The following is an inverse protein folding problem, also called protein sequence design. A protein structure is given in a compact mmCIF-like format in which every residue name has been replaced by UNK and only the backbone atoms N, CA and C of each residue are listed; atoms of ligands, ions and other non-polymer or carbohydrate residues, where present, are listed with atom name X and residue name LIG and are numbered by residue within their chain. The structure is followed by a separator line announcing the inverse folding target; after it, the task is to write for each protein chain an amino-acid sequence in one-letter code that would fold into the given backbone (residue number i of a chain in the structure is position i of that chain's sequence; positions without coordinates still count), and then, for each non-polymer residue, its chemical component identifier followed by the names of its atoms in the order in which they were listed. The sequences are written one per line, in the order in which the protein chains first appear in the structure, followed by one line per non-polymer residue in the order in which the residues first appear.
data_IF_714175184462
#
_entry.id   IF_714175184462
#
_cell.length_a   1.000
_cell.length_b   1.000
_cell.length_c   1.000
_cell.angle_alpha   90.00
_cell.angle_beta   90.00
_cell.angle_gamma   90.00
#
_symmetry.space_group_name_H-M   'P 1'
#
loop_
_entity.id
_entity.type
_entity.pdbx_description
1 polymer ?
#
# COMPACT_ATOMS: atom_id res chain seq x y z
N UNK A 1 19.86 -2.76 6.63
CA UNK A 1 18.93 -4.34 6.02
C UNK A 1 19.31 -4.33 4.55
N UNK A 2 18.88 -5.66 3.77
CA UNK A 2 19.33 -5.90 2.53
C UNK A 2 18.75 -4.84 1.75
N UNK A 3 19.09 -3.24 0.90
CA UNK A 3 17.75 -3.15 0.06
C UNK A 3 17.54 -4.10 -0.95
N UNK A 4 16.46 -4.83 -0.92
CA UNK A 4 16.33 -5.81 -2.16
C UNK A 4 16.06 -4.73 -3.61
N UNK A 5 17.18 -4.44 -4.26
CA UNK A 5 17.50 -3.94 -5.26
C UNK A 5 16.64 -3.88 -6.45
N UNK A 6 16.10 -5.00 -6.19
CA UNK A 6 15.32 -5.13 -7.12
C UNK A 6 13.49 -4.58 -7.72
N UNK A 7 14.14 -3.05 -8.28
CA UNK A 7 12.80 -2.72 -8.42
C UNK A 7 12.35 -3.50 -10.05
N UNK A 8 11.03 -3.96 -10.09
CA UNK A 8 10.22 -4.34 -10.78
C UNK A 8 10.53 -3.45 -12.40
N UNK A 9 10.81 -3.91 -13.39
CA UNK A 9 11.13 -3.05 -14.70
C UNK A 9 9.40 -2.36 -14.91
N UNK A 10 9.37 -1.51 -15.15
CA UNK A 10 8.35 -0.16 -15.34
C UNK A 10 7.35 -1.03 -16.05
N UNK A 11 8.31 -1.48 -17.65
CA UNK A 11 7.40 -2.39 -18.30
C UNK A 11 6.46 -3.52 -18.03
N UNK A 12 6.93 -4.23 -16.75
CA UNK A 12 6.56 -5.29 -16.59
C UNK A 12 5.46 -5.10 -15.63
N UNK A 13 4.93 -4.18 -14.51
CA UNK A 13 3.78 -3.67 -14.23
C UNK A 13 2.86 -3.46 -15.20
N UNK A 14 3.11 -2.73 -16.51
CA UNK A 14 2.07 -2.10 -17.25
C UNK A 14 1.09 -3.21 -18.41
N UNK A 15 2.88 -4.22 -18.58
CA UNK A 15 2.45 -5.47 -19.23
C UNK A 15 1.03 -6.25 -18.16
N UNK A 16 1.27 -6.31 -16.97
CA UNK A 16 1.11 -7.43 -15.97
C UNK A 16 -0.56 -6.62 -16.30
N UNK A 17 -0.58 -4.99 -15.86
CA UNK A 17 -2.27 -5.09 -15.92
C UNK A 17 -3.24 -4.51 -17.38
N UNK A 18 -2.38 -4.95 -18.25
CA UNK A 18 -3.00 -5.28 -19.98
C UNK A 18 -2.92 -6.74 -19.78
N UNK A 19 -2.02 -7.42 -19.66
CA UNK A 19 -2.51 -8.77 -19.88
C UNK A 19 -3.04 -9.96 -19.18
N UNK A 20 -3.12 -9.55 -17.61
CA UNK A 20 -3.72 -10.19 -16.86
C UNK A 20 -5.26 -9.83 -17.01
N UNK A 21 -6.30 -8.72 -17.25
CA UNK A 21 -6.83 -8.69 -17.49
C UNK A 21 -8.01 -9.41 -18.94
N UNK A 22 -6.86 -9.51 -19.98
CA UNK A 22 -7.73 -10.19 -20.98
C UNK A 22 -7.18 -11.65 -20.73
N UNK A 23 -6.74 -11.62 -19.86
CA UNK A 23 -6.49 -13.35 -20.41
C UNK A 23 -7.34 -14.12 -18.96
N UNK A 24 -7.91 -13.20 -18.30
CA UNK A 24 -8.80 -13.52 -16.87
C UNK A 24 -10.49 -13.41 -17.64
N UNK A 25 -10.68 -12.46 -18.43
CA UNK A 25 -11.72 -12.26 -19.37
C UNK A 25 -11.88 -13.33 -19.94
N UNK A 26 -10.55 -13.98 -20.67
CA UNK A 26 -11.30 -15.25 -21.94
C UNK A 26 -11.60 -16.36 -20.94
N UNK A 27 -10.55 -16.60 -19.57
CA UNK A 27 -10.99 -17.78 -18.86
C UNK A 27 -12.09 -17.64 -18.15
N UNK A 28 -12.93 -16.44 -17.98
CA UNK A 28 -14.13 -16.14 -17.72
C UNK A 28 -15.45 -16.70 -18.07
N UNK A 29 -14.94 -16.60 -19.24
CA UNK A 29 -15.77 -16.83 -20.75
C UNK A 29 -15.85 -17.87 -21.51
N UNK A 30 -15.03 -18.86 -20.35
CA UNK A 30 -15.48 -20.24 -20.41
C UNK A 30 -16.48 -20.63 -19.60
N UNK A 31 -17.75 -21.09 -20.16
CA UNK A 31 -19.11 -21.13 -19.64
C UNK A 31 -18.56 -22.80 -18.48
N UNK A 32 -18.33 -22.19 -17.61
CA UNK A 32 -18.46 -23.96 -16.63
C UNK A 32 -19.74 -24.33 -15.85
N UNK A 33 -20.20 -25.34 -16.65
CA UNK A 33 -21.73 -25.72 -15.67
C UNK A 33 -21.21 -26.60 -14.32
N UNK A 34 -22.14 -25.36 -13.06
CA UNK A 34 -21.53 -25.54 -12.04
C UNK A 34 -22.28 -26.76 -11.60
N UNK A 35 -21.75 -27.88 -11.92
CA UNK A 35 -21.34 -29.55 -10.40
C UNK A 35 -20.78 -28.04 -9.42
N UNK A 36 -21.41 -27.88 -8.15
CA UNK A 36 -20.67 -27.39 -6.75
C UNK A 36 -19.79 -28.63 -6.60
N UNK A 37 -18.29 -28.77 -6.67
CA UNK A 37 -17.11 -29.29 -6.70
C UNK A 37 -16.28 -28.76 -5.98
N UNK A 38 -15.91 -28.94 -4.35
CA UNK A 38 -14.98 -28.60 -3.72
C UNK A 38 -13.39 -29.43 -4.85
N UNK A 39 -12.81 -28.43 -5.36
CA UNK A 39 -11.42 -28.72 -5.57
C UNK A 39 -10.13 -28.66 -4.69
N UNK A 40 -9.43 -30.45 -4.59
CA UNK A 40 -8.37 -30.34 -4.17
C UNK A 40 -7.28 -29.26 -4.32
N UNK A 41 -7.20 -28.83 -5.85
CA UNK A 41 -6.47 -28.31 -5.97
C UNK A 41 -6.95 -26.25 -5.92
N UNK A 42 -7.84 -26.63 -5.19
CA UNK A 42 -7.96 -24.57 -4.68
C UNK A 42 -8.27 -25.24 -3.17
N UNK A 43 -8.59 -26.00 -2.58
CA UNK A 43 -7.77 -26.14 -1.10
C UNK A 43 -6.61 -26.08 -1.05
N UNK A 44 -5.68 -26.49 -1.63
CA UNK A 44 -4.55 -26.66 -1.52
C UNK A 44 -3.96 -24.97 -1.70
N UNK A 45 -4.16 -24.60 -2.68
CA UNK A 45 -4.24 -23.07 -2.80
C UNK A 45 -4.36 -22.22 -1.57
N UNK A 46 -5.92 -22.01 -1.41
CA UNK A 46 -6.17 -21.39 -0.19
C UNK A 46 -5.58 -21.78 1.12
N UNK A 47 -5.39 -22.99 1.46
CA UNK A 47 -4.45 -23.25 2.17
C UNK A 47 -2.91 -22.52 1.98
N UNK A 48 -2.35 -22.67 1.32
CA UNK A 48 -0.85 -21.99 1.02
C UNK A 48 -1.19 -20.18 0.97
N UNK A 49 -2.64 -19.63 0.78
CA UNK A 49 -2.77 -18.41 0.83
C UNK A 49 -3.61 -17.80 1.98
N UNK A 50 -3.66 -18.70 2.92
CA UNK A 50 -5.02 -18.39 3.62
C UNK A 50 -4.91 -19.13 5.24
N UNK A 51 -4.11 -20.19 4.90
CA UNK A 51 -4.17 -20.89 6.23
C UNK A 51 -3.71 -20.35 7.76
N UNK A 52 -2.94 -19.33 7.59
CA UNK A 52 -2.95 -18.71 8.96
C UNK A 52 -3.99 -18.08 9.35
N UNK A 53 -5.18 -17.88 8.47
CA UNK A 53 -5.95 -17.44 9.30
C UNK A 53 -7.33 -18.59 9.03
N UNK A 54 -7.15 -19.66 8.67
CA UNK A 54 -8.12 -20.71 8.24
C UNK A 54 -8.76 -20.97 7.40
N UNK A 55 -8.75 -20.62 6.44
CA UNK A 55 -9.22 -20.24 4.88
C UNK A 55 -9.70 -21.05 4.45
N UNK A 56 -8.95 -22.31 4.45
CA UNK A 56 -9.16 -23.84 4.06
C UNK A 56 -10.08 -24.06 4.24
N UNK A 57 -10.33 -24.03 5.99
CA UNK A 57 -11.58 -24.92 6.56
C UNK A 57 -12.73 -24.10 6.31
N UNK A 58 -12.75 -22.99 6.29
CA UNK A 58 -13.93 -22.39 5.89
C UNK A 58 -14.19 -22.59 4.27
N UNK A 59 -13.74 -22.64 3.74
CA UNK A 59 -13.54 -22.72 2.25
C UNK A 59 -14.67 -24.50 1.90
N UNK A 60 -14.32 -25.55 2.91
CA UNK A 60 -14.74 -26.67 3.31
C UNK A 60 -16.16 -26.61 4.23
N UNK A 61 -16.62 -25.35 4.44
CA UNK A 61 -17.81 -25.05 5.81
C UNK A 61 -17.67 -25.29 7.02
N UNK A 62 -15.87 -25.66 7.13
CA UNK A 62 -15.55 -26.50 9.02
C UNK A 62 -15.43 -25.06 9.57
N UNK A 63 -16.20 -25.15 10.39
CA UNK A 63 -16.19 -23.53 12.07
C UNK A 63 -14.67 -23.89 12.69
N UNK A 64 -14.11 -25.09 12.55
CA UNK A 64 -12.66 -25.55 12.93
C UNK A 64 -11.77 -24.00 12.38
N UNK A 65 -11.72 -23.22 11.36
CA UNK A 65 -10.92 -22.43 10.76
C UNK A 65 -11.22 -21.30 12.12
N UNK A 66 -11.83 -21.30 12.83
CA UNK A 66 -12.32 -20.35 14.31
C UNK A 66 -11.10 -20.50 14.56
N UNK A 67 -9.96 -21.60 15.22
CA UNK A 67 -9.35 -21.91 15.86
C UNK A 67 -8.24 -20.34 15.35
N UNK A 68 -7.85 -20.48 14.40
CA UNK A 68 -6.57 -19.84 13.66
C UNK A 68 -6.90 -18.46 14.14
N UNK A 69 -8.62 -17.59 14.28
CA UNK A 69 -8.21 -16.33 14.02
C UNK A 69 -7.48 -15.76 15.65
N UNK A 70 -7.90 -16.39 17.06
CA UNK A 70 -7.13 -16.06 18.46
C UNK A 70 -5.96 -16.04 18.36
N UNK A 71 -5.34 -17.04 17.42
CA UNK A 71 -3.66 -17.62 17.50
C UNK A 71 -2.91 -16.14 16.63
N UNK A 72 -3.86 -16.07 15.39
CA UNK A 72 -3.23 -15.13 14.03
C UNK A 72 -3.28 -13.41 15.03
N UNK A 73 -4.34 -13.10 15.77
CA UNK A 73 -4.53 -11.90 16.55
C UNK A 73 -3.39 -12.11 17.68
N UNK A 74 -3.15 -13.03 18.32
CA UNK A 74 -1.89 -12.96 19.29
C UNK A 74 -0.89 -12.47 18.29
N UNK A 75 -0.06 -13.10 17.24
CA UNK A 75 0.62 -12.50 16.79
C UNK A 75 1.11 -11.19 16.47
N UNK A 76 -0.26 -11.13 15.77
CA UNK A 76 -0.26 -9.92 15.52
C UNK A 76 -0.02 -8.56 16.65
N UNK A 77 -0.54 -8.99 17.79
CA UNK A 77 -0.58 -8.12 19.17
C UNK A 77 1.06 -7.77 18.98
N UNK A 78 2.01 -9.21 19.17
CA UNK A 78 3.04 -9.50 19.92
C UNK A 78 3.90 -9.12 18.81
N UNK A 79 3.68 -8.99 17.37
CA UNK A 79 4.50 -7.44 16.40
C UNK A 79 4.61 -6.47 16.72
N UNK A 80 3.25 -5.81 17.17
CA UNK A 80 3.05 -4.48 17.65
C UNK A 80 3.99 -4.20 18.64
N UNK A 81 3.44 -5.28 19.74
CA UNK A 81 3.69 -4.58 20.76
C UNK A 81 5.65 -4.87 21.00
N UNK A 82 6.23 -6.01 20.03
CA UNK A 82 7.47 -6.30 20.33
C UNK A 82 8.30 -5.39 19.21
N UNK A 83 7.51 -4.41 18.42
CA UNK A 83 7.96 -3.67 17.44
C UNK A 83 8.01 -2.23 18.54
N UNK A 84 7.11 -1.76 19.41
CA UNK A 84 7.40 -0.61 20.74
C UNK A 84 8.09 -0.50 21.31
N UNK A 85 8.17 -2.63 22.10
CA UNK A 85 8.93 -2.48 22.83
C UNK A 85 10.88 -2.50 22.12
N UNK A 86 11.05 -2.72 21.10
CA UNK A 86 12.41 -2.23 20.93
C UNK A 86 12.78 -0.61 20.69
N UNK A 87 11.90 0.11 20.70
CA UNK A 87 12.40 1.39 20.46
C UNK A 87 12.25 1.74 21.51
N UNK A 88 11.66 1.47 22.82
CA UNK A 88 11.85 1.82 23.72
C UNK A 88 13.07 1.29 24.83
N UNK A 89 13.64 0.13 24.30
CA UNK A 89 14.82 -0.61 24.50
C UNK A 89 16.20 0.28 24.04
N UNK A 90 16.03 0.44 22.62
CA UNK A 90 16.94 1.18 22.33
C UNK A 90 16.91 3.14 22.16
N UNK A 91 16.25 3.25 22.83
CA UNK A 91 16.17 4.67 23.94
C UNK A 91 16.59 4.87 24.67
N UNK A 92 16.11 3.60 25.95
CA UNK A 92 16.84 3.28 27.12
C UNK A 92 18.35 3.09 26.82
N UNK A 93 18.84 2.27 25.95
CA UNK A 93 20.14 1.64 26.01
C UNK A 93 21.56 2.26 25.43
N UNK A 94 20.86 3.68 24.11
CA UNK A 94 21.24 4.84 24.04
C UNK A 94 21.63 5.77 24.86
N UNK A 95 20.68 6.41 26.01
CA UNK A 95 21.10 7.07 27.40
C UNK A 95 21.83 6.43 28.10
N UNK A 96 22.03 5.47 28.84
CA UNK A 96 22.86 4.14 29.17
C UNK A 96 24.32 4.39 28.93
N UNK A 97 24.44 3.97 27.60
CA UNK A 97 25.76 4.24 26.67
C UNK A 97 25.99 5.67 26.34
N UNK A 98 25.56 6.62 26.57
CA UNK A 98 25.64 8.00 26.80
C UNK A 98 26.41 8.81 28.01
N UNK A 99 25.68 7.90 29.13
CA UNK A 99 26.09 8.52 30.13
C UNK A 99 27.30 7.83 30.52
N UNK A 100 27.20 6.31 30.28
CA UNK A 100 28.52 5.63 30.56
C UNK A 100 29.35 6.05 29.53
N UNK A 101 29.47 6.78 28.47
CA UNK A 101 30.81 7.33 28.06
C UNK A 101 30.74 8.66 28.61
N UNK A 102 30.19 9.50 29.19
CA UNK A 102 30.29 10.71 29.44
C UNK A 102 30.82 10.81 31.11
N UNK A 103 30.43 9.55 31.92
CA UNK A 103 31.13 9.22 33.27
C UNK A 103 32.97 8.86 32.85
N UNK A 104 32.95 7.84 31.87
CA UNK A 104 34.56 7.51 31.94
C UNK A 104 35.19 8.68 31.07
N UNK A 105 35.05 9.80 30.43
CA UNK A 105 35.36 10.77 30.12
C UNK A 105 35.58 12.03 31.08
N UNK A 106 34.78 11.88 32.24
CA UNK A 106 34.55 13.20 33.35
C UNK A 106 35.81 12.68 34.76
N UNK A 107 35.60 10.78 34.51
CA UNK A 107 36.56 10.08 35.40
C UNK A 107 38.01 10.49 34.99
N UNK A 108 38.45 10.25 33.93
CA UNK A 108 39.16 10.59 32.93
C UNK A 108 39.84 12.06 33.35
N UNK A 109 39.33 13.17 33.27
CA UNK A 109 39.44 14.45 33.60
C UNK A 109 39.67 14.66 34.50
N UNK A 110 39.03 14.26 35.80
CA UNK A 110 38.69 14.51 37.10
C UNK A 110 40.33 13.58 37.77
N UNK A 111 40.69 12.08 37.31
CA UNK A 111 42.13 11.79 37.44
C UNK A 111 43.54 12.91 37.02
N UNK A 112 43.58 12.91 35.66
CA UNK A 112 44.33 14.40 35.64
C UNK A 112 44.42 15.59 36.12
N UNK A 113 43.39 16.41 36.45
CA UNK A 113 43.44 17.68 37.00
C UNK A 113 43.67 17.31 38.51
N UNK A 114 42.98 15.94 39.91
CA UNK A 114 43.69 15.71 40.58
C UNK A 114 45.37 15.44 40.54
N UNK A 115 45.26 15.00 39.81
CA UNK A 115 47.32 14.30 39.76
C UNK A 115 47.92 15.86 39.46
N UNK A 116 47.38 17.04 38.33
CA UNK A 116 48.66 18.27 38.38
C UNK A 116 48.23 19.01 39.87
N UNK A 117 47.09 19.23 40.48
CA UNK A 117 47.41 19.84 41.79
C UNK A 117 48.46 19.78 42.68
N UNK A 118 48.97 18.75 43.04
CA UNK A 118 50.27 18.58 43.69
C UNK A 118 51.47 19.56 43.56
N UNK A 119 51.64 19.35 41.60
CA UNK A 119 53.17 19.72 41.33
C UNK A 119 52.61 21.38 40.72
N UNK A 120 51.15 21.93 40.93
CA UNK A 120 50.78 23.35 40.79
C UNK A 120 51.01 23.57 42.63
N UNK A 121 50.71 23.23 43.40
CA UNK A 121 50.54 23.92 44.61
C UNK A 121 52.42 24.06 45.17
N UNK A 122 53.20 22.85 44.70
CA UNK A 122 54.73 22.68 45.23
C UNK A 122 55.50 23.79 43.81
N UNK A 123 54.66 24.45 42.82
CA UNK A 123 55.08 25.51 42.08
C UNK A 123 55.41 26.49 42.71
N UNK A 124 53.64 26.62 43.22
CA UNK A 124 53.17 27.73 43.53
C UNK A 124 54.22 27.95 45.58
N UNK A 125 54.59 27.54 46.10
CA UNK A 125 55.69 27.31 47.30
C UNK A 125 56.86 27.60 46.69
N UNK A 126 57.15 27.60 45.73
CA UNK A 126 58.78 27.73 45.37
C UNK A 126 59.00 29.20 44.91
N UNK A 127 57.61 29.66 44.15
CA UNK A 127 56.86 30.84 43.69
C UNK A 127 57.75 32.21 44.47
N UNK A 128 58.63 33.48 44.08
CA UNK A 128 58.92 34.38 44.42
C UNK A 128 57.59 35.56 44.87
N UNK A 129 57.50 35.91 46.02
CA UNK A 129 56.67 36.67 47.35
C UNK A 129 55.87 37.59 46.12
N UNK A 130 56.82 38.63 45.18
CA UNK A 130 56.47 39.69 44.85
C UNK A 130 56.77 39.75 43.17
N UNK A 131 56.54 38.14 42.64
CA UNK A 131 56.78 37.63 41.48
C UNK A 131 54.88 38.19 40.69
N UNK A 132 54.79 38.61 39.45
CA UNK A 132 53.70 38.20 38.61
C UNK A 132 53.39 36.65 38.32
N UNK A 133 54.41 35.80 38.41
CA UNK A 133 54.24 34.39 37.51
C UNK A 133 53.50 33.92 39.08
N UNK A 134 53.64 34.29 40.22
CA UNK A 134 52.69 33.70 41.70
C UNK A 134 51.54 33.60 41.23
N UNK A 135 50.52 34.59 40.76
CA UNK A 135 49.39 35.49 40.24
C UNK A 135 49.06 34.41 39.19
N UNK A 136 49.51 34.19 38.56
CA UNK A 136 49.40 33.26 37.10
C UNK A 136 49.17 31.93 37.49
N UNK A 137 50.37 30.93 38.93
CA UNK A 137 50.56 30.14 39.22
C UNK A 137 48.71 29.69 40.54
N UNK A 138 48.40 30.67 40.93
CA UNK A 138 47.36 30.68 41.74
C UNK A 138 45.83 30.50 40.76
N UNK A 139 46.06 31.13 39.65
CA UNK A 139 44.91 31.36 39.01
C UNK A 139 44.90 30.08 37.94
N UNK A 140 45.44 28.84 38.05
CA UNK A 140 45.96 27.93 37.18
C UNK A 140 45.17 26.88 38.40
N UNK A 141 46.00 27.12 39.64
CA UNK A 141 45.07 26.31 40.52
C UNK A 141 43.57 26.37 40.90
N UNK A 142 43.34 27.95 40.70
CA UNK A 142 41.61 27.78 41.12
C UNK A 142 40.79 27.35 39.82
N UNK A 143 41.49 27.40 38.83
CA UNK A 143 40.74 26.95 37.29
C UNK A 143 40.68 25.10 38.02
N UNK A 144 41.90 24.70 37.70
CA UNK A 144 42.31 23.15 38.34
C UNK A 144 41.14 22.58 39.61
N UNK A 145 40.77 23.37 40.35
CA UNK A 145 40.09 23.37 41.91
C UNK A 145 38.48 23.57 41.18
N UNK A 146 37.96 24.34 40.46
CA UNK A 146 37.06 24.60 40.22
C UNK A 146 36.05 23.36 39.26
N UNK A 147 37.40 23.23 37.89
CA UNK A 147 37.67 21.98 36.96
C UNK A 147 36.67 20.68 38.31
N UNK A 148 37.80 20.25 38.88
CA UNK A 148 37.95 19.22 39.72
C UNK A 148 36.17 19.23 40.18
N UNK A 149 35.48 20.50 41.32
CA UNK A 149 33.87 20.35 41.19
C UNK A 149 33.23 20.36 40.56
N UNK A 150 33.19 20.88 39.38
CA UNK A 150 32.43 20.67 37.94
C UNK A 150 32.68 19.39 37.45
N UNK A 151 33.97 18.65 37.71
CA UNK A 151 34.00 17.10 37.21
C UNK A 151 33.09 16.04 38.47
N UNK A 152 33.33 16.35 39.32
CA UNK A 152 32.65 15.95 40.50
C UNK A 152 30.89 15.77 40.54
N UNK A 153 30.36 17.15 40.15
CA UNK A 153 28.95 17.20 40.00
C UNK A 153 28.80 16.60 38.49
N UNK A 154 29.09 16.38 37.52
CA UNK A 154 29.12 15.63 36.19
C UNK A 154 28.86 14.09 36.47
N UNK A 155 30.13 13.99 37.37
CA UNK A 155 30.15 12.62 37.76
C UNK A 155 29.23 11.80 38.08
N UNK A 156 28.35 12.48 39.24
CA UNK A 156 27.10 12.64 40.55
C UNK A 156 26.03 12.48 39.49
N UNK A 157 25.72 13.10 38.69
CA UNK A 157 24.57 13.30 37.92
C UNK A 157 24.64 12.16 37.31
N UNK A 158 25.71 11.43 35.77
CA UNK A 158 25.81 10.45 35.47
C UNK A 158 25.75 9.13 35.97
N UNK A 159 26.27 9.05 37.15
CA UNK A 159 26.00 7.77 38.05
C UNK A 159 24.68 8.02 38.64
N UNK A 160 23.73 9.15 38.92
CA UNK A 160 22.54 9.07 39.41
C UNK A 160 21.53 8.64 37.87
N UNK A 161 22.07 9.20 36.42
CA UNK A 161 21.26 8.75 35.99
C UNK A 161 21.46 7.47 35.17
N UNK A 162 22.36 6.95 35.10
CA UNK A 162 22.41 5.33 35.27
C UNK A 162 21.99 4.60 36.27
N UNK A 163 22.12 4.75 37.64
CA UNK A 163 20.98 4.08 38.82
C UNK A 163 19.58 4.35 38.29
N UNK A 164 19.50 5.27 37.59
CA UNK A 164 17.89 5.22 36.88
C UNK A 164 17.60 4.86 35.80
N UNK A 165 18.35 4.93 34.48
CA UNK A 165 18.73 4.04 33.50
C UNK A 165 18.49 2.51 33.13
N UNK A 166 19.58 2.32 34.29
CA UNK A 166 19.76 0.79 34.03
C UNK A 166 18.69 -0.49 34.41
N UNK A 167 17.62 0.22 35.26
CA UNK A 167 16.60 -0.97 35.49
C UNK A 167 15.26 -0.96 34.55
N UNK A 168 15.51 0.53 33.93
CA UNK A 168 14.81 0.64 33.14
C UNK A 168 14.88 -0.07 31.60
N UNK A 169 16.12 -0.07 31.39
CA UNK A 169 16.55 -1.14 30.13
C UNK A 169 16.72 -2.31 30.58
N UNK A 170 16.90 -3.36 31.37
CA UNK A 170 17.11 -4.26 31.59
C UNK A 170 14.92 -4.66 32.14
N UNK A 171 14.36 -3.84 32.14
CA UNK A 171 12.47 -4.14 32.04
C UNK A 171 12.31 -4.06 30.78
N UNK A 172 12.91 -3.10 29.60
CA UNK A 172 13.02 -2.89 28.30
C UNK A 172 13.41 -4.40 27.40
N UNK A 173 13.96 -4.55 27.85
CA UNK A 173 14.66 -6.10 27.61
C UNK A 173 14.16 -7.21 27.84
N UNK A 174 13.81 -7.39 28.87
CA UNK A 174 12.10 -8.57 29.58
C UNK A 174 11.24 -8.09 28.53
N UNK A 175 10.64 -7.06 28.57
CA UNK A 175 9.24 -6.61 27.90
C UNK A 175 9.42 -7.31 26.29
N UNK A 176 10.35 -6.75 25.43
CA UNK A 176 11.15 -7.01 24.41
C UNK A 176 11.13 -8.62 24.17
N UNK A 177 11.61 -9.12 25.19
CA UNK A 177 11.85 -11.03 25.05
C UNK A 177 10.54 -11.77 25.64
N UNK A 178 9.71 -11.08 25.97
CA UNK A 178 8.04 -11.67 26.78
C UNK A 178 7.77 -11.41 25.38
N UNK A 179 7.23 -10.60 24.49
CA UNK A 179 6.42 -9.96 23.02
C UNK A 179 7.00 -11.33 21.75
N UNK A 180 8.38 -11.00 21.82
CA UNK A 180 9.12 -12.12 21.01
C UNK A 180 9.24 -13.60 21.13
N UNK A 181 9.21 -13.95 22.40
CA UNK A 181 8.82 -15.62 22.30
C UNK A 181 7.08 -15.63 22.80
N UNK A 182 6.35 -15.23 22.91
CA UNK A 182 4.87 -15.30 22.61
C UNK A 182 4.29 -14.97 21.14
N UNK A 183 5.09 -14.34 20.51
CA UNK A 183 5.16 -13.71 18.78
C UNK A 183 5.61 -15.54 18.31
N UNK A 184 6.82 -15.74 18.92
CA UNK A 184 7.37 -17.32 17.91
C UNK A 184 6.45 -18.48 18.17
N UNK A 185 5.80 -18.56 19.44
CA UNK A 185 4.75 -19.97 20.10
C UNK A 185 3.91 -19.60 19.46
N UNK A 186 3.33 -18.49 19.33
CA UNK A 186 1.72 -18.26 18.60
C UNK A 186 1.84 -18.64 16.99
N UNK A 187 3.39 -18.35 16.71
CA UNK A 187 3.73 -19.10 15.18
C UNK A 187 3.80 -20.39 15.03
N UNK A 188 4.29 -20.79 16.52
CA UNK A 188 4.99 -22.69 15.59
C UNK A 188 3.49 -23.01 15.80
N UNK A 189 2.85 -22.70 17.00
CA UNK A 189 1.20 -23.44 17.37
C UNK A 189 0.65 -23.05 15.65
N UNK A 190 0.63 -22.10 15.19
CA UNK A 190 -0.34 -21.96 13.84
C UNK A 190 0.45 -22.98 12.64
N UNK A 191 1.69 -22.87 12.43
CA UNK A 191 2.46 -23.61 11.75
C UNK A 191 2.35 -24.97 12.31
N UNK A 192 2.21 -25.27 12.76
CA UNK A 192 1.63 -27.26 13.34
C UNK A 192 0.73 -27.33 12.93
N UNK A 193 -0.76 -26.39 13.17
CA UNK A 193 -2.19 -26.78 12.70
C UNK A 193 -1.83 -26.74 11.23
N UNK A 194 -1.95 -25.61 10.03
CA UNK A 194 -1.47 -25.43 8.63
C UNK A 194 -0.63 -27.04 8.38
N UNK A 195 0.22 -27.50 8.99
CA UNK A 195 0.69 -28.86 8.70
C UNK A 195 0.03 -30.06 8.54
N UNK A 196 -0.76 -30.02 10.01
CA UNK A 196 -1.89 -31.33 10.33
C UNK A 196 -3.23 -30.78 9.24
N UNK A 197 -3.43 -29.19 8.85
CA UNK A 197 -4.51 -29.44 7.87
C UNK A 197 -4.06 -29.70 6.34
N UNK A 198 -1.92 -29.71 5.94
CA UNK A 198 -1.98 -30.35 4.47
C UNK A 198 -2.58 -31.79 4.76
N UNK A 199 -2.51 -32.61 5.45
CA UNK A 199 -2.01 -33.72 5.99
C UNK A 199 -4.03 -34.09 5.59
N UNK A 200 -4.91 -33.69 6.63
CA UNK A 200 -6.42 -33.78 6.37
C UNK A 200 -6.98 -33.34 4.99
N UNK A 201 -6.32 -32.48 4.56
CA UNK A 201 -7.37 -31.54 3.47
C UNK A 201 -7.92 -32.84 2.47
N UNK A 202 -7.08 -33.34 1.88
CA UNK A 202 -7.80 -34.80 0.85
C UNK A 202 -9.42 -35.47 1.31
N UNK A 203 -9.23 -35.51 2.97
CA UNK A 203 -10.29 -36.12 3.56
C UNK A 203 -11.06 -35.19 3.61
N UNK A 204 -11.27 -33.93 4.37
CA UNK A 204 -11.91 -32.91 4.28
C UNK A 204 -12.83 -32.52 2.76
N UNK A 205 -12.00 -32.28 1.76
CA UNK A 205 -12.45 -32.07 0.53
C UNK A 205 -13.68 -33.09 0.12
N UNK A 206 -13.06 -34.99 0.20
CA UNK A 206 -13.87 -35.68 0.08
C UNK A 206 -15.52 -35.41 1.04
N UNK A 207 -15.02 -35.38 2.11
CA UNK A 207 -16.57 -35.05 3.23
C UNK A 207 -17.60 -34.07 2.81
N UNK A 208 -16.43 -33.25 2.55
CA UNK A 208 -17.24 -31.59 2.02
C UNK A 208 -18.27 -31.98 0.45
N UNK A 209 -17.35 -32.79 -0.56
CA UNK A 209 -18.21 -33.16 -1.63
C UNK A 209 -19.38 -34.01 -1.27
N UNK A 210 -19.13 -35.20 -0.50
CA UNK A 210 -20.04 -36.03 -0.08
C UNK A 210 -21.75 -35.49 0.62
N UNK A 211 -21.13 -34.29 1.14
CA UNK A 211 -22.53 -33.41 2.03
C UNK A 211 -22.86 -32.74 1.07
N UNK A 212 -22.41 -32.35 -0.34
CA UNK A 212 -23.30 -31.21 -1.28
C UNK A 212 -23.83 -32.56 -2.41
N UNK A 213 -23.52 -33.46 -2.27
CA UNK A 213 -23.74 -34.25 -3.25
C UNK A 213 -25.43 -34.43 -2.81
N UNK A 214 -25.53 -34.71 -1.15
CA UNK A 214 -26.75 -34.60 -0.88
C UNK A 214 -27.97 -33.63 -0.30
N UNK A 215 -27.04 -32.15 -0.95
CA UNK A 215 -27.73 -31.26 -1.12
C UNK A 215 -28.87 -31.36 -2.79
N UNK A 216 -30.21 -31.04 -2.41
CA UNK A 216 -31.15 -30.41 -3.59
C UNK A 216 -30.47 -29.77 -4.77
N UNK A 217 -30.20 -30.32 -5.66
CA UNK A 217 -29.88 -29.52 -6.34
C UNK A 217 -29.86 -27.72 -6.29
N UNK A 218 -29.30 -26.98 -6.94
CA UNK A 218 -30.47 -25.26 -6.50
C UNK A 218 -30.94 -25.20 -7.69
N UNK A 219 -32.44 -24.83 -6.78
CA UNK A 219 -32.97 -23.83 -7.59
C UNK A 219 -32.18 -22.62 -7.79
N UNK A 220 -32.58 -22.31 -9.33
CA UNK A 220 -31.36 -21.16 -9.63
C UNK A 220 -31.98 -20.11 -9.71
N UNK A 221 -32.60 -19.59 -8.66
CA UNK A 221 -33.28 -18.49 -7.91
C UNK A 221 -32.03 -17.84 -7.45
N UNK A 222 -30.97 -17.31 -7.95
CA UNK A 222 -30.42 -16.05 -7.82
C UNK A 222 -31.00 -15.14 -7.72
N UNK A 223 -32.69 -14.84 -8.02
CA UNK A 223 -33.68 -14.04 -8.09
C UNK A 223 -33.84 -13.57 -6.56
N UNK A 224 -33.52 -14.23 -5.71
CA UNK A 224 -33.68 -13.81 -4.02
C UNK A 224 -33.06 -12.86 -3.82
N UNK A 225 -32.26 -11.90 -5.13
CA UNK A 225 -32.70 -10.36 -5.08
C UNK A 225 -33.56 -9.73 -4.46
N UNK A 226 -33.72 -8.55 -3.73
CA UNK A 226 -35.17 -8.22 -3.17
C UNK A 226 -36.00 -8.03 -4.58
N UNK A 227 -37.19 -8.14 -4.33
CA UNK A 227 -37.82 -7.96 -5.91
C UNK A 227 -38.01 -6.86 -6.46
N UNK A 228 -37.34 -7.35 -7.48
CA UNK A 228 -37.24 -5.92 -8.49
C UNK A 228 -35.49 -6.27 -9.16
N UNK A 229 -34.69 -6.99 -8.78
CA UNK A 229 -33.49 -7.32 -9.58
C UNK A 229 -33.35 -8.60 -10.66
N UNK A 230 -34.17 -8.60 -11.25
CA UNK A 230 -33.90 -9.15 -12.74
C UNK A 230 -32.76 -8.82 -13.18
N UNK A 231 -31.41 -10.12 -12.75
CA UNK A 231 -29.97 -9.78 -13.33
C UNK A 231 -30.00 -9.92 -14.66
N UNK A 232 -30.71 -9.12 -15.62
CA UNK A 232 -30.36 -9.03 -16.75
C UNK A 232 -29.20 -9.19 -17.18
N UNK A 233 -28.59 -10.25 -18.10
CA UNK A 233 -27.00 -9.82 -18.81
C UNK A 233 -26.63 -8.46 -18.98
N UNK A 234 -25.96 -7.95 -18.64
CA UNK A 234 -25.44 -6.72 -19.35
C UNK A 234 -25.44 -6.23 -20.37
N UNK A 235 -25.00 -7.46 -21.31
CA UNK A 235 -24.54 -7.77 -23.00
C UNK A 235 -26.02 -7.31 -23.41
N UNK A 236 -27.47 -7.11 -23.38
CA UNK A 236 -28.09 -7.19 -23.55
C UNK A 236 -28.52 -5.83 -23.24
N UNK A 237 -27.79 -4.32 -22.58
CA UNK A 237 -28.05 -3.38 -22.46
C UNK A 237 -26.97 -2.77 -23.58
N UNK A 238 -26.14 -3.41 -23.99
CA UNK A 238 -25.28 -3.07 -25.52
C UNK A 238 -26.04 -2.80 -26.78
N UNK A 239 -26.47 -2.07 -27.37
CA UNK A 239 -27.33 -1.90 -28.37
C UNK A 239 -26.03 -1.22 -29.31
N UNK A 240 -25.33 -0.52 -29.47
CA UNK A 240 -24.62 0.26 -30.52
C UNK A 240 -23.16 -0.30 -30.04
N UNK A 241 -21.75 0.31 -30.78
CA UNK A 241 -20.85 0.13 -30.34
C UNK A 241 -20.15 0.55 -29.47
N UNK A 242 -20.62 2.41 -28.63
CA UNK A 242 -20.28 2.71 -27.95
C UNK A 242 -20.40 1.72 -26.48
N UNK A 243 -21.78 1.22 -26.46
CA UNK A 243 -22.11 0.24 -25.40
C UNK A 243 -21.17 -0.53 -25.21
N UNK A 244 -21.12 -1.04 -26.46
CA UNK A 244 -20.36 -2.82 -26.37
C UNK A 244 -18.57 -2.21 -25.42
N UNK A 245 -18.05 -1.20 -26.49
CA UNK A 245 -16.63 -0.50 -25.68
C UNK A 245 -16.77 0.06 -24.68
N UNK A 246 -18.26 0.41 -23.75
CA UNK A 246 -18.36 0.93 -22.19
C UNK A 246 -18.23 -0.24 -21.75
N UNK A 247 -18.97 -1.48 -22.22
CA UNK A 247 -19.24 -2.75 -21.93
C UNK A 247 -17.72 -3.30 -21.10
N UNK A 248 -16.84 -3.61 -22.32
CA UNK A 248 -15.69 -4.31 -22.49
C UNK A 248 -14.28 -3.70 -21.68
N UNK A 249 -14.64 -2.09 -21.72
CA UNK A 249 -13.94 -1.18 -20.59
C UNK A 249 -14.03 -1.64 -19.73
N UNK A 250 -15.42 -1.76 -18.74
CA UNK A 250 -15.82 -1.88 -17.76
C UNK A 250 -15.19 -3.34 -17.08
N UNK A 251 -15.83 -4.54 -17.91
CA UNK A 251 -15.65 -5.88 -17.63
C UNK A 251 -14.17 -6.46 -17.74
N UNK A 252 -12.87 -5.56 -18.35
CA UNK A 252 -11.60 -5.53 -18.47
C UNK A 252 -11.21 -4.56 -17.59
N UNK A 253 -11.36 -3.50 -17.33
CA UNK A 253 -10.73 -3.15 -15.41
C UNK A 253 -11.45 -3.82 -14.23
N UNK A 254 -12.73 -4.31 -14.62
CA UNK A 254 -12.84 -5.50 -13.33
C UNK A 254 -11.85 -6.22 -12.64
N UNK A 255 -11.15 -6.95 -13.71
CA UNK A 255 -10.19 -7.68 -12.91
C UNK A 255 -9.39 -7.51 -12.40
N UNK A 256 -8.93 -5.32 -12.82
CA UNK A 256 -7.58 -5.41 -11.97
C UNK A 256 -8.24 -5.71 -10.59
N UNK A 257 -9.01 -5.33 -9.81
CA UNK A 257 -9.58 -5.84 -8.75
C UNK A 257 -9.04 -7.25 -7.79
N UNK A 258 -8.64 -8.49 -9.10
CA UNK A 258 -8.57 -9.37 -8.84
C UNK A 258 -6.87 -9.25 -8.37
N UNK A 259 -6.36 -8.61 -9.04
CA UNK A 259 -4.42 -8.51 -8.93
C UNK A 259 -4.43 -7.43 -7.53
N UNK A 260 -5.50 -6.49 -7.25
CA UNK A 260 -5.72 -5.81 -5.99
C UNK A 260 -5.30 -7.05 -4.89
N UNK A 261 -6.17 -7.55 -4.87
CA UNK A 261 -6.14 -9.06 -3.83
C UNK A 261 -4.83 -9.54 -3.70
N UNK A 262 -4.16 -9.99 -4.97
CA UNK A 262 -2.89 -10.25 -4.51
C UNK A 262 -2.16 -9.83 -4.03
N UNK A 263 -2.11 -8.25 -4.19
CA UNK A 263 -0.75 -7.05 -3.95
C UNK A 263 -1.40 -6.95 -2.79
N UNK A 264 -2.67 -6.48 -1.74
CA UNK A 264 -3.09 -6.67 -0.83
C UNK A 264 -2.74 -7.74 0.26
N UNK A 265 -2.93 -8.92 -0.49
CA UNK A 265 -2.44 -10.13 0.53
C UNK A 265 -0.74 -10.34 1.06
N UNK A 266 -0.11 -9.77 0.23
CA UNK A 266 1.43 -9.76 -0.20
C UNK A 266 1.58 -8.47 0.81
N UNK A 267 0.99 -7.26 1.10
CA UNK A 267 1.27 -6.31 1.65
C UNK A 267 0.74 -6.77 2.93
N UNK A 268 0.31 -7.53 3.47
CA UNK A 268 -0.35 -7.75 4.82
C UNK A 268 0.84 -8.27 5.32
N UNK A 269 1.30 -9.58 4.74
CA UNK A 269 2.77 -10.60 4.69
C UNK A 269 3.85 -10.04 5.33
N UNK A 270 3.83 -9.15 4.31
CA UNK A 270 5.23 -8.24 3.80
C UNK A 270 5.33 -7.20 5.73
N UNK A 271 4.14 -6.32 5.60
CA UNK A 271 4.56 -5.83 7.03
C UNK A 271 4.31 -6.61 7.98
N UNK A 272 3.23 -6.98 8.16
CA UNK A 272 2.84 -8.16 9.58
C UNK A 272 3.97 -9.22 10.03
N UNK A 273 4.20 -10.43 8.94
CA UNK A 273 5.17 -11.27 9.15
C UNK A 273 6.50 -10.92 9.14
N UNK A 274 7.17 -10.15 8.02
CA UNK A 274 8.31 -9.62 7.70
C UNK A 274 8.65 -8.76 8.34
N UNK A 275 8.43 -7.57 8.89
CA UNK A 275 8.21 -6.33 9.47
C UNK A 275 9.08 -5.65 8.34
N UNK A 276 8.45 -5.61 7.49
CA UNK A 276 8.88 -4.90 5.85
C UNK A 276 7.75 -4.26 5.16
N UNK A 277 7.08 -3.47 5.22
CA UNK A 277 6.23 -2.87 4.73
C UNK A 277 6.68 -2.36 3.31
N UNK A 278 5.50 -1.90 2.22
CA UNK A 278 6.26 -2.02 0.98
C UNK A 278 5.33 -0.65 0.35
N UNK A 279 5.87 0.37 0.62
CA UNK A 279 5.72 1.63 -0.03
C UNK A 279 5.13 1.50 -1.09
N UNK A 280 5.81 0.58 -2.09
CA UNK A 280 5.33 0.76 -3.55
C UNK A 280 4.03 -0.03 -4.08
N UNK A 281 4.00 -0.54 -3.46
CA UNK A 281 2.69 -1.88 -3.18
C UNK A 281 2.00 -1.25 -3.19
N UNK A 282 1.29 0.01 -1.98
CA UNK A 282 0.38 0.60 -1.52
C UNK A 282 0.38 1.42 -2.80
N UNK A 283 1.01 2.31 -3.23
CA UNK A 283 1.36 3.43 -4.20
C UNK A 283 0.49 2.71 -5.50
N UNK A 284 1.15 1.70 -6.09
CA UNK A 284 0.44 1.02 -7.06
C UNK A 284 -0.88 0.36 -7.03
N UNK A 285 -1.13 -0.07 -5.65
CA UNK A 285 -2.72 -0.10 -5.59
C UNK A 285 -3.57 1.59 -5.73
N UNK A 286 -3.44 2.05 -5.04
CA UNK A 286 -4.18 3.27 -4.98
C UNK A 286 -4.29 3.76 -6.59
N UNK A 287 -2.99 3.91 -6.98
CA UNK A 287 -2.55 4.52 -8.72
C UNK A 287 -3.84 3.48 -9.07
N UNK A 288 -3.78 2.12 -9.27
CA UNK A 288 -4.45 1.07 -10.24
C UNK A 288 -6.05 1.17 -9.89
N UNK A 289 -6.55 1.70 -8.69
CA UNK A 289 -8.07 1.87 -8.02
C UNK A 289 -8.61 3.03 -9.23
N UNK A 290 -7.37 4.45 -8.88
CA UNK A 290 -7.57 5.48 -9.56
C UNK A 290 -7.98 5.26 -10.88
N UNK A 291 -6.80 4.89 -11.53
CA UNK A 291 -7.64 4.43 -13.05
C UNK A 291 -8.97 3.75 -13.51
N UNK A 292 -8.90 2.32 -12.14
CA UNK A 292 -9.97 1.73 -12.27
C UNK A 292 -11.82 2.58 -12.70
N UNK A 293 -11.89 3.36 -11.54
CA UNK A 293 -12.89 4.17 -11.19
C UNK A 293 -13.01 4.99 -12.15
N UNK A 294 -11.88 5.62 -13.07
CA UNK A 294 -12.41 6.48 -14.34
C UNK A 294 -13.16 6.10 -15.42
N UNK A 295 -12.30 4.72 -16.07
CA UNK A 295 -12.99 3.87 -16.76
C UNK A 295 -14.26 3.10 -16.37
N UNK A 296 -14.48 2.72 -15.21
CA UNK A 296 -15.62 1.88 -14.80
C UNK A 296 -16.79 3.00 -14.54
N UNK A 297 -16.21 4.52 -14.79
CA UNK A 297 -17.49 5.55 -14.99
C UNK A 297 -19.02 5.48 -16.30
N UNK A 298 -17.75 4.81 -17.42
CA UNK A 298 -19.12 4.58 -18.60
C UNK A 298 -19.29 3.65 -18.48
N UNK A 299 -18.91 2.45 -17.92
CA UNK A 299 -19.70 1.10 -17.65
C UNK A 299 -20.91 1.50 -16.88
N UNK A 300 -20.77 2.17 -15.40
CA UNK A 300 -21.27 2.46 -14.38
C UNK A 300 -22.90 3.43 -15.16
N UNK A 301 -21.97 4.34 -16.31
CA UNK A 301 -23.69 5.00 -17.00
C UNK A 301 -24.18 4.26 -17.68
N UNK A 302 -23.63 3.02 -18.60
CA UNK A 302 -24.25 2.30 -19.25
C UNK A 302 -25.30 1.54 -18.36
N UNK A 303 -25.24 1.13 -17.10
CA UNK A 303 -25.56 0.10 -16.33
C UNK A 303 -26.75 0.97 -15.19
N UNK A 304 -26.87 1.73 -15.55
CA UNK A 304 -27.57 3.13 -14.48
C UNK A 304 -26.86 2.67 -13.13
N UNK A 305 -25.95 2.34 -12.92
CA UNK A 305 -26.02 1.97 -11.79
C UNK A 305 -25.31 3.11 -10.75
N UNK A 306 -25.17 4.27 -10.91
CA UNK A 306 -24.76 5.62 -10.36
C UNK A 306 -26.00 5.60 -9.35
N UNK A 307 -25.50 6.34 -8.09
CA UNK A 307 -26.51 6.84 -6.86
C UNK A 307 -27.29 8.13 -7.68
N UNK A 308 -28.61 7.79 -7.86
CA UNK A 308 -29.16 8.68 -8.28
C UNK A 308 -30.83 9.34 -7.06
N UNK A 309 -30.66 10.63 -6.96
CA UNK A 309 -32.24 10.46 -5.87
C UNK A 309 -33.74 10.74 -6.62
N UNK A 310 -33.99 9.10 -6.20
CA UNK A 310 -35.02 9.08 -7.69
C UNK A 310 -36.09 8.92 -6.98
N UNK A 311 -36.48 10.28 -5.49
CA UNK A 311 -37.85 10.30 -5.27
C UNK A 311 -38.34 11.21 -6.48
N UNK A 312 -38.58 11.88 -7.37
CA UNK A 312 -39.11 12.98 -8.50
C UNK A 312 -39.09 12.18 -9.70
N UNK A 313 -37.93 11.28 -9.88
CA UNK A 313 -37.92 10.99 -10.93
C UNK A 313 -38.50 9.53 -11.25
N UNK A 314 -38.33 8.25 -10.20
CA UNK A 314 -39.22 7.09 -10.51
C UNK A 314 -40.52 7.58 -10.69
N UNK A 315 -41.45 7.96 -10.50
CA UNK A 315 -43.01 8.11 -10.67
C UNK A 315 -43.10 8.66 -12.18
N UNK A 316 -42.48 9.21 -12.97
CA UNK A 316 -42.13 9.64 -13.98
C UNK A 316 -42.75 8.67 -15.27
N UNK A 317 -43.89 8.89 -16.20
CA UNK A 317 -43.48 8.33 -17.68
C UNK A 317 -42.47 8.83 -18.59
N UNK A 318 -41.94 7.83 -19.45
CA UNK A 318 -40.94 7.40 -20.15
C UNK A 318 -40.34 8.77 -20.72
N UNK A 319 -41.28 8.84 -21.30
CA UNK A 319 -41.27 10.64 -22.05
C UNK A 319 -40.59 11.64 -21.06
N UNK A 320 -41.56 11.80 -19.91
CA UNK A 320 -40.68 12.89 -18.82
C UNK A 320 -39.63 12.50 -18.50
N UNK A 321 -39.19 11.34 -18.16
CA UNK A 321 -37.58 10.66 -17.85
C UNK A 321 -36.65 11.34 -18.84
N UNK A 322 -37.08 11.11 -20.53
CA UNK A 322 -36.06 11.29 -21.54
C UNK A 322 -36.11 12.77 -21.30
N UNK A 323 -37.13 13.65 -21.54
CA UNK A 323 -36.56 15.14 -21.43
C UNK A 323 -36.35 15.62 -19.91
N UNK A 324 -36.26 15.15 -19.20
CA UNK A 324 -35.47 15.58 -17.75
C UNK A 324 -34.25 14.84 -18.32
N UNK A 325 -33.63 13.77 -18.29
CA UNK A 325 -32.20 13.17 -19.24
C UNK A 325 -31.49 14.16 -19.97
N UNK A 326 -32.54 14.44 -21.36
CA UNK A 326 -32.20 15.61 -22.42
C UNK A 326 -31.68 16.89 -21.60
N UNK A 327 -32.51 17.75 -20.74
CA UNK A 327 -32.01 18.88 -19.84
C UNK A 327 -31.09 18.85 -18.95
N UNK A 328 -31.04 17.26 -17.97
CA UNK A 328 -29.52 17.08 -16.98
C UNK A 328 -27.92 16.77 -17.81
N UNK A 329 -28.27 16.01 -19.47
CA UNK A 329 -27.35 16.08 -19.98
C UNK A 329 -26.54 16.90 -20.15
N UNK A 330 -26.99 18.55 -20.23
CA UNK A 330 -26.10 19.51 -20.32
C UNK A 330 -25.07 19.53 -19.20
N UNK A 331 -25.45 19.60 -18.50
CA UNK A 331 -24.56 19.98 -16.99
C UNK A 331 -23.66 18.65 -16.76
N UNK A 332 -24.10 17.27 -17.32
CA UNK A 332 -23.36 16.45 -17.56
C UNK A 332 -22.09 16.16 -18.69
N UNK A 333 -22.79 16.88 -20.04
CA UNK A 333 -21.59 17.08 -20.89
C UNK A 333 -20.60 18.44 -20.68
N UNK A 334 -20.84 19.45 -19.64
CA UNK A 334 -20.06 20.17 -18.92
C UNK A 334 -18.94 19.41 -18.08
N UNK A 335 -19.43 18.73 -17.42
CA UNK A 335 -18.82 17.99 -16.11
C UNK A 335 -18.08 17.27 -16.90
N UNK A 336 -18.31 16.65 -18.11
CA UNK A 336 -16.98 15.30 -18.82
C UNK A 336 -16.34 16.18 -19.58
N UNK A 337 -16.71 17.29 -20.39
CA UNK A 337 -16.04 17.94 -21.26
C UNK A 337 -14.83 18.59 -20.67
N UNK A 338 -14.77 19.45 -19.35
CA UNK A 338 -14.13 19.95 -18.28
C UNK A 338 -12.56 18.79 -17.63
N UNK A 339 -13.78 17.36 -17.30
CA UNK A 339 -13.00 16.19 -17.17
C UNK A 339 -11.50 16.12 -18.07
N UNK A 340 -12.39 15.67 -19.42
CA UNK A 340 -11.54 15.30 -20.21
C UNK A 340 -10.18 16.34 -20.61
N UNK A 341 -10.83 17.24 -20.80
CA UNK A 341 -9.90 18.88 -20.84
C UNK A 341 -9.03 18.80 -19.82
N UNK A 342 -9.30 18.82 -18.69
CA UNK A 342 -8.60 18.88 -17.11
C UNK A 342 -7.50 17.48 -17.12
N UNK A 343 -8.13 16.42 -17.77
CA UNK A 343 -7.04 15.27 -17.91
C UNK A 343 -6.07 15.08 -18.82
N UNK A 344 -6.50 15.65 -20.16
CA UNK A 344 -5.41 15.77 -20.85
C UNK A 344 -4.28 16.52 -20.55
N UNK A 345 -4.67 18.37 -20.07
CA UNK A 345 -3.72 18.83 -19.70
C UNK A 345 -2.71 18.20 -18.66
N UNK A 346 -3.15 17.48 -17.51
CA UNK A 346 -2.40 16.89 -16.40
C UNK A 346 -1.66 15.77 -17.40
N UNK A 347 -2.15 14.91 -18.16
CA UNK A 347 -1.44 13.78 -18.93
C UNK A 347 -0.33 14.55 -19.49
N UNK A 348 -0.66 15.53 -20.35
CA UNK A 348 0.35 16.39 -20.61
C UNK A 348 1.85 17.02 -20.09
N UNK A 349 1.39 17.74 -18.69
CA UNK A 349 2.00 18.40 -18.55
C UNK A 349 2.81 17.19 -17.32
N UNK A 350 2.37 16.23 -17.49
CA UNK A 350 3.27 15.04 -16.55
C UNK A 350 4.14 14.28 -17.39
N UNK A 351 4.10 14.19 -19.21
CA UNK A 351 5.23 14.06 -19.58
C UNK A 351 6.09 15.46 -20.21
N UNK A 352 5.71 16.52 -20.26
CA UNK A 352 6.42 17.34 -20.46
C UNK A 352 7.35 18.17 -19.99
N UNK A 353 7.62 17.08 -18.29
CA UNK A 353 8.04 17.65 -16.80
C UNK A 353 9.68 17.80 -17.75
N UNK A 354 10.21 19.14 -17.08
CA UNK A 354 11.55 19.47 -17.48
C UNK A 354 12.71 18.47 -17.31
N UNK A 355 12.41 17.84 -15.82
CA UNK A 355 13.51 16.70 -15.55
C UNK A 355 13.59 15.21 -16.62
N UNK A 356 12.23 15.32 -17.09
CA UNK A 356 12.46 13.74 -18.04
C UNK A 356 13.39 14.02 -18.78
N UNK A 357 13.91 13.40 -19.41
CA UNK A 357 14.89 13.16 -20.67
C UNK A 357 14.64 11.62 -21.50
N UNK A 358 13.24 11.25 -21.01
CA UNK A 358 12.80 10.22 -22.12
C UNK A 358 12.17 10.97 -23.76
N UNK A 359 12.31 10.48 -24.90
CA UNK A 359 12.05 10.99 -26.66
C UNK A 359 10.89 11.64 -26.40
N UNK A 360 9.54 10.77 -25.40
CA UNK A 360 8.03 11.12 -25.48
C UNK A 360 7.65 12.53 -24.49
N UNK A 361 9.15 12.93 -23.79
CA UNK A 361 9.06 14.37 -22.82
C UNK A 361 9.52 15.04 -23.50
N UNK A 362 10.83 15.11 -24.54
CA UNK A 362 11.45 16.20 -25.30
C UNK A 362 10.19 16.01 -26.33
N UNK A 363 9.44 15.08 -26.66
CA UNK A 363 8.06 15.39 -28.40
C UNK A 363 6.88 16.26 -27.07
N UNK A 364 6.55 16.05 -25.64
CA UNK A 364 5.87 16.76 -25.45
C UNK A 364 5.89 18.39 -24.84
N UNK A 365 7.11 18.89 -24.97
CA UNK A 365 7.67 19.76 -24.76
C UNK A 365 7.76 20.83 -26.14
N UNK A 366 7.56 20.43 -27.66
CA UNK A 366 7.75 20.70 -28.32
C UNK A 366 9.09 20.74 -29.03
N UNK A 367 10.05 19.94 -28.48
CA UNK A 367 11.54 19.81 -28.63
C UNK A 367 11.59 19.25 -30.06
N UNK A 368 11.01 18.31 -30.12
CA UNK A 368 11.13 17.50 -31.82
C UNK A 368 9.69 16.99 -32.41
N UNK A 369 9.83 16.20 -33.28
CA UNK A 369 8.62 16.37 -33.86
C UNK A 369 7.74 14.95 -33.68
N UNK A 370 6.59 14.89 -34.31
CA UNK A 370 6.03 13.29 -33.53
C UNK A 370 6.37 12.13 -34.58
N UNK A 371 7.25 12.62 -35.61
CA UNK A 371 7.89 11.42 -36.42
C UNK A 371 9.01 10.94 -36.13
N UNK A 372 10.32 11.92 -35.25
CA UNK A 372 11.02 11.65 -34.54
C UNK A 372 10.86 10.95 -33.22
N UNK A 373 9.53 11.28 -32.46
CA UNK A 373 9.34 10.66 -31.27
C UNK A 373 9.09 9.37 -31.40
N UNK A 374 8.31 9.03 -32.63
CA UNK A 374 8.13 7.52 -32.76
C UNK A 374 9.54 6.95 -33.51
N UNK A 375 10.32 7.70 -34.63
CA UNK A 375 11.39 7.02 -34.56
C UNK A 375 12.09 6.79 -33.32
N UNK A 376 12.50 7.89 -32.45
CA UNK A 376 13.48 7.01 -31.35
C UNK A 376 12.76 6.59 -30.26
N UNK A 377 11.77 6.12 -30.05
CA UNK A 377 10.49 5.03 -29.13
C UNK A 377 11.40 3.36 -29.21
N UNK A 378 12.35 3.38 -28.62
CA UNK A 378 13.31 2.06 -29.40
C UNK A 378 13.04 1.13 -27.49
N UNK A 379 13.62 0.44 -27.55
CA UNK A 379 13.70 -0.45 -26.41
C UNK A 379 14.76 0.07 -25.38
N UNK A 380 15.58 1.12 -25.71
CA UNK A 380 16.45 1.91 -24.72
C UNK A 380 16.10 2.61 -24.02
N UNK A 381 14.98 3.35 -24.28
CA UNK A 381 13.88 4.29 -23.78
C UNK A 381 13.45 3.08 -22.16
N UNK A 382 13.21 2.22 -22.74
CA UNK A 382 12.70 1.22 -21.17
C UNK A 382 13.39 0.01 -20.29
N UNK A 383 14.41 0.00 -20.92
CA UNK A 383 15.75 -1.14 -20.33
C UNK A 383 16.86 0.42 -20.02
N UNK A 384 17.18 1.46 -20.66
CA UNK A 384 18.15 2.15 -19.58
C UNK A 384 17.82 2.91 -18.51
N UNK A 385 18.23 2.44 -16.75
CA UNK A 385 18.17 3.51 -16.01
C UNK A 385 18.20 4.51 -15.83
N UNK A 386 18.45 5.50 -16.97
CA UNK A 386 19.01 6.95 -16.66
C UNK A 386 18.00 7.67 -17.84
N UNK A 387 16.88 7.03 -18.07
CA UNK A 387 15.60 7.72 -18.75
C UNK A 387 14.38 7.77 -17.92
N UNK A 388 14.32 8.67 -17.70
CA UNK A 388 13.46 9.77 -16.44
C UNK A 388 12.21 9.87 -17.44
N UNK A 389 11.28 9.35 -17.04
CA UNK A 389 9.95 9.14 -18.26
C UNK A 389 8.43 10.63 -17.53
N UNK A 390 9.13 11.82 -17.63
CA UNK A 390 8.55 12.63 -17.07
C UNK A 390 8.13 12.95 -15.55
N UNK A 391 7.16 13.31 -15.10
CA UNK A 391 6.98 13.05 -13.79
C UNK A 391 6.79 11.39 -13.00
N UNK A 392 7.18 11.12 -12.11
CA UNK A 392 7.88 10.10 -11.37
C UNK A 392 7.07 10.29 -10.07
N UNK A 393 6.83 8.89 -9.49
CA UNK A 393 6.15 8.74 -8.06
C UNK A 393 7.64 9.32 -7.02
N UNK A 394 7.44 9.19 -6.01
CA UNK A 394 8.18 9.59 -5.18
C UNK A 394 8.42 8.49 -4.00
N UNK A 395 8.04 7.23 -4.50
CA UNK A 395 8.35 6.29 -3.82
C UNK A 395 9.62 5.48 -4.20
N UNK A 396 10.10 4.78 -3.80
CA UNK A 396 11.41 3.56 -4.46
C UNK A 396 11.07 3.05 -5.69
N UNK A 397 9.94 3.12 -5.83
CA UNK A 397 10.06 2.27 -7.12
C UNK A 397 9.95 3.65 -8.70
N UNK A 398 9.53 4.66 -8.38
CA UNK A 398 9.83 5.85 -9.14
C UNK A 398 9.15 5.85 -10.41
N UNK A 399 7.88 5.63 -10.52
CA UNK A 399 6.71 5.05 -11.42
C UNK A 399 6.28 5.98 -12.72
N UNK A 400 6.44 5.92 -13.99
CA UNK A 400 6.10 7.13 -14.65
C UNK A 400 4.18 7.46 -14.23
N UNK A 401 4.44 8.70 -13.99
CA UNK A 401 2.62 8.88 -13.88
C UNK A 401 1.68 9.48 -14.89
N UNK A 402 2.66 9.46 -15.88
CA UNK A 402 1.68 9.92 -17.26
C UNK A 402 0.78 9.01 -17.97
N UNK A 403 1.56 7.10 -17.99
CA UNK A 403 0.46 6.31 -18.44
C UNK A 403 -1.11 6.24 -17.99
N UNK A 404 -0.70 6.68 -16.70
CA UNK A 404 -2.01 7.02 -15.55
C UNK A 404 -2.74 7.80 -15.88
N UNK A 405 -2.42 9.55 -16.18
CA UNK A 405 -3.06 10.35 -16.27
C UNK A 405 -3.38 10.13 -17.84
N UNK A 406 -3.16 9.21 -18.50
CA UNK A 406 -3.50 9.16 -19.79
C UNK A 406 -4.91 8.54 -19.80
N UNK A 407 -4.97 7.24 -18.50
CA UNK A 407 -5.96 6.88 -18.45
C UNK A 407 -6.88 7.56 -17.83
N UNK A 408 -6.87 8.47 -17.52
CA UNK A 408 -7.89 9.91 -16.96
C UNK A 408 -8.82 10.23 -18.50
N UNK A 409 -7.98 10.40 -19.45
CA UNK A 409 -8.52 10.92 -20.51
C UNK A 409 -8.99 10.29 -20.97
N UNK A 410 -8.72 8.97 -21.08
CA UNK A 410 -9.57 7.79 -21.71
C UNK A 410 -10.70 7.54 -21.15
N UNK A 411 -10.81 7.53 -19.84
CA UNK A 411 -11.88 7.33 -18.75
C UNK A 411 -13.27 8.66 -19.11
N UNK A 412 -12.58 9.55 -19.22
CA UNK A 412 -13.11 10.71 -19.84
C UNK A 412 -13.55 11.07 -20.93
N UNK A 413 -13.14 10.21 -22.44
CA UNK A 413 -13.47 10.20 -23.36
C UNK A 413 -14.58 8.84 -23.33
N UNK A 414 -14.73 8.27 -22.62
CA UNK A 414 -15.68 7.39 -22.53
C UNK A 414 -16.73 7.55 -21.89
N UNK A 415 -16.55 8.00 -21.09
CA UNK A 415 -17.52 8.84 -20.40
C UNK A 415 -18.12 10.04 -21.12
N UNK A 416 -17.92 10.53 -22.11
CA UNK A 416 -18.13 11.45 -23.27
C UNK A 416 -18.96 10.60 -24.33
N UNK A 417 -18.63 9.47 -24.97
CA UNK A 417 -18.85 8.74 -25.51
C UNK A 417 -20.09 7.94 -25.35
N UNK A 418 -20.54 7.63 -23.67
CA UNK A 418 -21.37 6.78 -23.77
C UNK A 418 -22.49 8.17 -23.25
N UNK A 419 -22.37 9.36 -22.96
CA UNK A 419 -23.20 10.53 -22.75
C UNK A 419 -24.02 10.79 -24.10
N UNK A 420 -23.01 10.41 -25.18
CA UNK A 420 -23.63 11.04 -26.66
C UNK A 420 -24.87 9.43 -26.97
N UNK A 421 -24.12 8.25 -26.05
CA UNK A 421 -25.24 7.50 -26.47
C UNK A 421 -26.24 7.25 -26.12
N UNK A 422 -26.19 7.78 -24.77
CA UNK A 422 -27.68 7.40 -23.83
C UNK A 422 -28.90 8.96 -24.07
N UNK A 423 -27.68 10.45 -24.70
CA UNK A 423 -28.76 10.93 -25.17
C UNK A 423 -29.50 10.95 -26.78
N UNK A 424 -28.39 10.49 -27.37
CA UNK A 424 -28.94 9.57 -28.98
C UNK A 424 -30.21 8.74 -28.46
N UNK A 425 -30.19 7.43 -27.76
CA UNK A 425 -31.32 7.08 -27.03
C UNK A 425 -32.59 7.65 -26.72
N UNK A 426 -32.56 9.04 -25.96
CA UNK A 426 -33.31 10.22 -25.33
C UNK A 426 -34.06 10.24 -26.28
N UNK A 427 -33.44 11.18 -27.47
CA UNK A 427 -34.00 11.88 -28.40
C UNK A 427 -35.05 10.78 -29.05
N UNK A 428 -34.20 9.24 -29.26
CA UNK A 428 -35.43 8.31 -30.10
C UNK A 428 -36.40 8.35 -29.42
N UNK A 429 -36.60 8.26 -28.21
CA UNK A 429 -37.95 7.70 -27.34
C UNK A 429 -38.45 8.78 -27.33
N UNK A 430 -38.02 10.44 -27.33
CA UNK A 430 -38.91 11.38 -27.44
C UNK A 430 -39.52 11.45 -29.01
N UNK A 431 -39.07 11.39 -29.92
CA UNK A 431 -39.03 11.29 -31.28
C UNK A 431 -40.21 9.53 -31.30
N UNK A 432 -40.39 8.90 -30.62
CA UNK A 432 -40.95 7.99 -31.28
C UNK A 432 -42.04 7.76 -30.33
N UNK A 433 -42.14 8.74 -29.43
CA UNK A 433 -43.15 8.37 -28.64
C UNK A 433 -43.25 7.54 -27.31
N UNK A 434 -42.67 6.87 -27.10
CA UNK A 434 -42.09 6.09 -26.00
C UNK A 434 -42.42 6.25 -24.68
#
# INVERSE_FOLDING_TARGET
MPTLDFTLPHWAYWVGLIIFPLVAMVLARRGRAVERRYSLTLGYLIWATGGLIGLHRFYLRNLLGFVYLPIFLVILVSNSQGTTARSILSDVNNEVRVAERSLAREEQRLESDLAALPELRAELDAADPESFSRRAIELRIDRAERNVETSRERIAENETLLTESRPRAEQAAADRAYWNSVGKYALWVILALMLIDAVLLPGLVRRANAAVADEPGPDHDLSSAAPGEDVTDDRALATNWIDRLSLFAGEFVAYWAVIAVFVYYYEVIARYVFNSPTNWAHEAMYLMFGMQYLIAGAYAMLTESHVRVDIFYAPLHRRNKAWVDLATSVFFFIFAGTLLYTSYTFAMDAIAVPSGNAVVSDWARGEIGLGDMLGGFDTAQWTNPGIRWGEISLSEWEVPLWPMKWVMVVGGLLLVLQGISKVSKDIRAIARGE
#
